data_IF_267447063483
#
_entry.id   IF_267447063483
#
_cell.length_a   1.000
_cell.length_b   1.000
_cell.length_c   1.000
_cell.angle_alpha   90.00
_cell.angle_beta   90.00
_cell.angle_gamma   90.00
#
_symmetry.space_group_name_H-M   'P 1'
#
loop_
_entity.id
_entity.type
_entity.pdbx_description
1 polymer ?
#
# COMPACT_ATOMS: atom_id res chain seq x y z
N UNK A 1 -17.97 -1.35 35.11
CA UNK A 1 -16.90 -0.64 33.71
C UNK A 1 -16.66 -2.04 33.49
N UNK A 2 -17.03 -2.58 31.55
CA UNK A 2 -16.20 -3.51 31.54
C UNK A 2 -15.02 -2.97 30.15
N UNK A 3 -13.74 -2.80 30.13
CA UNK A 3 -12.88 -2.57 29.63
C UNK A 3 -13.20 -3.05 27.68
N UNK A 4 -13.08 -1.93 27.14
CA UNK A 4 -12.94 -2.86 25.64
C UNK A 4 -11.85 -3.95 25.29
N UNK A 5 -12.12 -5.01 24.87
CA UNK A 5 -11.39 -5.61 24.55
C UNK A 5 -10.31 -5.13 23.29
N UNK A 6 -8.81 -5.31 23.44
CA UNK A 6 -7.57 -4.72 22.51
C UNK A 6 -7.67 -5.58 20.91
N UNK A 7 -8.89 -6.61 20.71
CA UNK A 7 -9.18 -7.66 19.66
C UNK A 7 -9.73 -6.46 18.87
N UNK A 8 -10.52 -5.48 18.60
CA UNK A 8 -10.79 -4.89 17.67
C UNK A 8 -10.35 -3.63 17.05
N UNK A 9 -9.39 -3.55 17.81
CA UNK A 9 -7.80 -2.32 16.98
C UNK A 9 -7.30 -2.70 15.99
N UNK A 10 -7.15 -4.49 15.85
CA UNK A 10 -6.67 -4.91 14.89
C UNK A 10 -6.92 -5.63 13.40
N UNK A 11 -8.26 -5.44 13.23
CA UNK A 11 -8.92 -5.32 11.99
C UNK A 11 -9.39 -4.24 11.11
N UNK A 12 -9.08 -3.07 12.26
CA UNK A 12 -9.15 -1.63 11.28
C UNK A 12 -7.75 -1.47 10.05
N UNK A 13 -6.68 -2.39 10.12
CA UNK A 13 -5.67 -2.57 9.67
C UNK A 13 -5.43 -3.09 8.27
N UNK A 14 -6.48 -3.59 8.29
CA UNK A 14 -7.08 -5.27 7.15
C UNK A 14 -6.57 -4.77 5.45
N UNK A 15 -6.18 -3.93 5.27
CA UNK A 15 -5.29 -3.46 3.71
C UNK A 15 -4.20 -3.45 3.37
N UNK A 16 -2.96 -4.35 4.23
CA UNK A 16 -1.57 -4.31 4.03
C UNK A 16 -1.76 -5.90 2.84
N UNK A 17 -0.95 -6.07 1.63
CA UNK A 17 -0.36 -6.77 1.16
C UNK A 17 0.96 -6.28 1.58
N UNK A 18 0.92 -7.93 2.76
CA UNK A 18 2.20 -8.07 3.45
C UNK A 18 3.21 -9.03 2.87
N UNK A 19 3.67 -8.09 1.46
CA UNK A 19 4.48 -9.10 0.77
C UNK A 19 5.92 -7.61 0.11
N UNK A 20 6.04 -6.99 0.99
CA UNK A 20 7.28 -6.19 0.46
C UNK A 20 8.12 -6.13 1.18
N UNK A 21 8.70 -6.74 2.13
CA UNK A 21 10.28 -6.64 2.73
C UNK A 21 10.83 -8.27 2.71
N UNK A 22 11.75 -7.67 1.40
CA UNK A 22 12.80 -8.51 1.54
C UNK A 22 13.94 -7.90 3.38
N UNK A 23 13.78 -8.85 4.11
CA UNK A 23 14.49 -8.40 5.25
C UNK A 23 15.70 -8.49 5.01
N UNK A 24 16.47 -6.96 5.38
CA UNK A 24 17.75 -6.30 5.31
C UNK A 24 18.44 -6.90 6.07
N UNK A 25 19.25 -8.06 5.49
CA UNK A 25 20.42 -8.65 6.57
C UNK A 25 21.68 -8.04 5.61
N UNK A 26 22.59 -7.18 6.44
CA UNK A 26 23.70 -7.10 5.88
C UNK A 26 24.83 -8.23 5.46
N UNK A 27 24.85 -8.82 4.40
CA UNK A 27 26.20 -9.76 3.96
C UNK A 27 27.41 -9.17 3.57
N UNK A 28 28.42 -8.70 4.54
CA UNK A 28 29.51 -8.97 4.83
C UNK A 28 30.47 -8.85 3.68
N UNK A 29 31.15 -8.18 3.52
CA UNK A 29 32.47 -7.65 2.34
C UNK A 29 33.10 -8.85 2.34
N UNK A 30 33.06 -9.39 0.93
CA UNK A 30 34.05 -9.84 0.51
C UNK A 30 35.09 -9.05 -0.45
N UNK A 31 36.31 -8.86 0.16
CA UNK A 31 37.40 -8.69 -0.46
C UNK A 31 37.42 -9.07 -1.95
N UNK A 32 37.91 -8.03 -2.86
CA UNK A 32 38.34 -8.23 -4.50
C UNK A 32 39.86 -8.95 -4.40
N UNK A 33 39.68 -10.02 -5.27
CA UNK A 33 40.85 -10.44 -5.82
C UNK A 33 41.37 -9.85 -6.98
N UNK A 34 42.61 -9.77 -7.38
CA UNK A 34 43.49 -8.81 -8.50
C UNK A 34 43.19 -10.01 -9.84
N UNK A 35 42.80 -9.38 -10.89
CA UNK A 35 42.79 -9.67 -12.14
C UNK A 35 42.57 -8.96 -13.36
N UNK A 36 43.58 -9.35 -14.30
CA UNK A 36 44.21 -7.86 -15.07
C UNK A 36 43.38 -7.14 -15.77
N UNK A 37 43.43 -6.00 -16.01
CA UNK A 37 42.68 -5.12 -16.91
C UNK A 37 42.79 -5.20 -18.78
N UNK A 38 41.70 -5.76 -18.95
CA UNK A 38 41.22 -5.28 -20.27
C UNK A 38 40.69 -4.14 -20.31
N UNK A 39 40.42 -2.79 -21.21
CA UNK A 39 40.25 -1.55 -21.61
C UNK A 39 39.02 -1.63 -22.06
N UNK A 40 37.68 -1.90 -21.10
CA UNK A 40 36.44 -1.70 -21.33
C UNK A 40 36.20 0.05 -21.99
N UNK A 41 35.93 0.41 -23.14
CA UNK A 41 35.28 1.54 -23.12
C UNK A 41 34.27 1.92 -22.05
N UNK A 42 34.55 3.02 -21.60
CA UNK A 42 33.37 3.78 -20.77
C UNK A 42 32.33 4.14 -21.59
N UNK A 43 31.51 2.85 -21.41
CA UNK A 43 30.20 3.37 -21.65
C UNK A 43 29.77 3.69 -20.79
N UNK A 44 29.89 4.96 -20.09
CA UNK A 44 28.73 6.03 -18.77
C UNK A 44 27.63 5.00 -18.87
N UNK A 45 26.75 4.21 -18.34
CA UNK A 45 26.03 3.82 -18.17
C UNK A 45 25.31 4.85 -17.67
N UNK A 46 23.95 5.31 -18.22
CA UNK A 46 22.59 6.51 -18.13
C UNK A 46 22.94 6.35 -16.66
N UNK A 47 23.21 7.86 -15.93
CA UNK A 47 22.96 7.99 -14.50
C UNK A 47 21.52 8.01 -14.86
N UNK A 48 20.63 6.99 -14.65
CA UNK A 48 19.33 7.15 -14.37
C UNK A 48 18.78 7.19 -13.10
N UNK A 49 19.12 8.83 -13.03
CA UNK A 49 18.64 9.63 -11.79
C UNK A 49 17.52 9.93 -11.52
N UNK A 50 16.47 9.03 -11.43
CA UNK A 50 15.33 9.74 -10.94
C UNK A 50 15.40 10.55 -9.70
N UNK A 51 14.64 11.53 -9.67
CA UNK A 51 14.67 12.89 -8.69
C UNK A 51 13.85 11.78 -7.04
N UNK A 52 13.92 12.17 -6.19
CA UNK A 52 12.68 11.17 -5.04
C UNK A 52 11.60 11.55 -4.84
N UNK A 53 11.04 12.73 -6.01
CA UNK A 53 9.21 12.93 -6.26
C UNK A 53 8.95 11.57 -7.48
N UNK A 54 9.85 11.35 -8.45
CA UNK A 54 9.39 10.08 -9.32
C UNK A 54 8.99 8.97 -8.89
N UNK A 55 10.22 8.88 -7.92
CA UNK A 55 10.38 7.76 -7.63
C UNK A 55 9.44 7.75 -6.60
N UNK A 56 8.99 8.23 -5.88
CA UNK A 56 7.57 8.62 -4.55
C UNK A 56 6.11 7.93 -5.42
N UNK A 57 6.23 8.85 -6.48
CA UNK A 57 5.24 8.63 -7.43
C UNK A 57 5.30 7.31 -8.03
N UNK A 58 6.00 6.64 -8.04
CA UNK A 58 6.59 5.18 -9.02
C UNK A 58 5.83 4.15 -7.58
N UNK A 59 6.65 4.48 -6.72
CA UNK A 59 5.96 3.69 -5.73
C UNK A 59 4.12 3.78 -5.27
N UNK A 60 3.78 4.89 -5.12
CA UNK A 60 2.32 5.27 -5.37
C UNK A 60 1.49 4.48 -6.24
N UNK A 61 2.14 4.70 -6.99
CA UNK A 61 1.44 3.89 -9.06
C UNK A 61 1.40 2.47 -8.83
N UNK A 62 2.89 1.81 -7.59
CA UNK A 62 2.66 0.00 -7.69
C UNK A 62 2.04 -0.49 -6.62
N UNK A 63 1.97 0.31 -5.33
CA UNK A 63 1.51 -0.21 -4.57
C UNK A 63 0.07 0.22 -4.66
N UNK A 64 -0.79 0.90 -5.44
CA UNK A 64 -2.36 1.46 -5.85
C UNK A 64 -3.08 1.03 -6.48
N UNK A 65 -2.04 0.53 -7.66
CA UNK A 65 -2.72 0.53 -8.91
C UNK A 65 -1.98 -1.36 -9.67
N UNK A 66 -0.94 -1.52 -8.49
CA UNK A 66 -0.85 -2.88 -9.43
C UNK A 66 -0.10 -2.03 -10.82
N UNK A 67 0.86 -1.45 -11.45
CA UNK A 67 0.93 -0.47 -12.10
C UNK A 67 2.13 -1.51 -12.79
N UNK A 68 2.23 -2.50 -13.92
CA UNK A 68 3.41 -3.09 -14.25
C UNK A 68 4.36 -2.06 -14.91
N UNK A 69 4.23 -0.57 -15.54
CA UNK A 69 5.40 -0.25 -16.81
C UNK A 69 5.85 0.56 -15.33
N UNK A 70 5.14 0.87 -14.01
CA UNK A 70 5.31 1.82 -13.20
C UNK A 70 7.12 0.82 -12.16
N UNK A 71 6.19 -0.06 -11.95
CA UNK A 71 7.20 -1.72 -11.68
C UNK A 71 8.22 -2.12 -12.42
N UNK A 72 7.89 -1.78 -13.95
CA UNK A 72 9.27 -2.59 -15.01
C UNK A 72 10.35 -1.50 -14.59
N UNK A 73 9.91 0.17 -14.89
CA UNK A 73 11.09 1.25 -14.85
C UNK A 73 11.16 1.70 -13.23
N UNK A 74 10.79 0.73 -12.28
CA UNK A 74 11.25 1.03 -10.76
C UNK A 74 12.44 -0.10 -10.35
N UNK A 75 12.13 -1.57 -11.05
CA UNK A 75 13.25 -1.85 -11.18
C UNK A 75 14.03 -1.75 -11.92
N UNK A 76 14.05 -1.75 -12.90
CA UNK A 76 15.14 -0.76 -13.69
C UNK A 76 16.11 -0.07 -13.01
N UNK A 77 15.37 1.10 -12.83
CA UNK A 77 16.31 2.05 -11.28
C UNK A 77 16.82 1.18 -10.58
N UNK A 78 16.38 0.30 -9.99
CA UNK A 78 17.16 0.02 -8.48
C UNK A 78 18.18 -1.21 -9.17
N UNK A 79 17.73 -1.96 -10.06
CA UNK A 79 18.96 -2.71 -10.35
C UNK A 79 20.51 -2.94 -9.64
N UNK A 80 20.95 -1.26 -10.06
CA UNK A 80 22.13 -1.18 -9.53
C UNK A 80 22.02 -1.43 -7.81
N UNK A 81 21.45 -1.46 -7.23
CA UNK A 81 21.02 -1.90 -5.62
C UNK A 81 20.89 -3.61 -5.19
N UNK A 82 20.74 -4.19 -6.47
CA UNK A 82 20.25 -5.35 -6.38
C UNK A 82 21.68 -6.79 -7.03
N UNK A 83 22.24 -7.62 -6.46
CA UNK A 83 22.90 -8.54 -7.33
C UNK A 83 22.19 -9.34 -8.38
N UNK A 84 22.73 -9.97 -9.13
CA UNK A 84 22.38 -11.12 -9.72
C UNK A 84 21.32 -10.83 -10.61
N UNK A 85 20.48 -9.79 -11.51
CA UNK A 85 19.19 -9.10 -11.87
C UNK A 85 18.41 -9.69 -11.27
N UNK A 86 18.23 -9.74 -9.89
CA UNK A 86 16.52 -9.42 -8.97
C UNK A 86 15.96 -8.76 -9.34
N UNK A 87 14.55 -8.97 -9.73
CA UNK A 87 13.89 -8.01 -9.50
C UNK A 87 13.01 -7.48 -8.09
N UNK A 88 13.16 -6.66 -7.56
CA UNK A 88 12.92 -6.44 -6.06
C UNK A 88 11.50 -6.62 -5.72
N UNK A 89 10.67 -5.44 -6.50
CA UNK A 89 9.32 -5.53 -6.66
C UNK A 89 8.49 -6.36 -7.86
N UNK A 90 7.78 -7.39 -7.16
CA UNK A 90 6.47 -8.23 -8.03
C UNK A 90 5.44 -7.83 -7.99
N UNK A 91 4.68 -7.82 -8.98
CA UNK A 91 3.25 -7.44 -8.78
C UNK A 91 2.71 -8.70 -8.31
N UNK A 92 1.45 -8.14 -7.29
CA UNK A 92 0.94 -9.63 -6.88
C UNK A 92 -0.22 -10.01 -7.53
N UNK A 93 -0.26 -11.23 -7.39
CA UNK A 93 -1.27 -11.94 -8.89
C UNK A 93 -2.63 -11.93 -8.32
N UNK A 94 -3.34 -11.80 -8.75
CA UNK A 94 -5.02 -10.98 -8.79
C UNK A 94 -5.44 -12.26 -8.10
N UNK A 95 -5.60 -13.80 -8.31
CA UNK A 95 -6.22 -14.75 -7.66
C UNK A 95 -5.74 -14.68 -6.17
N UNK A 96 -4.36 -13.93 -5.50
CA UNK A 96 -3.94 -13.90 -4.86
C UNK A 96 -4.80 -13.01 -3.66
N UNK A 97 -4.94 -12.23 -4.63
CA UNK A 97 -6.03 -10.75 -4.05
C UNK A 97 -7.01 -11.53 -3.43
N UNK A 98 -7.76 -11.96 -4.64
CA UNK A 98 -9.01 -12.48 -4.75
C UNK A 98 -9.15 -13.47 -3.04
N UNK A 99 -8.20 -14.53 -3.19
CA UNK A 99 -8.38 -15.07 -1.79
C UNK A 99 -7.81 -14.46 -0.60
N UNK A 100 -7.36 -13.07 -0.76
CA UNK A 100 -7.04 -12.17 0.60
C UNK A 100 -8.94 -11.16 1.13
N UNK A 101 -9.14 -11.27 -0.15
CA UNK A 101 -10.76 -10.19 0.37
C UNK A 101 -11.50 -11.60 0.66
N UNK A 102 -11.59 -13.09 0.21
CA UNK A 102 -12.13 -14.16 1.07
C UNK A 102 -11.90 -14.20 2.30
N UNK A 103 -10.95 -13.73 2.56
CA UNK A 103 -10.00 -14.24 4.22
C UNK A 103 -10.93 -12.88 5.12
N UNK A 104 -10.98 -11.51 4.58
CA UNK A 104 -11.46 -11.19 5.34
C UNK A 104 -12.71 -11.20 5.64
N UNK A 105 -13.44 -11.31 4.53
CA UNK A 105 -15.11 -11.38 4.48
C UNK A 105 -15.28 -12.50 5.57
N UNK A 106 -14.60 -13.56 5.53
CA UNK A 106 -14.58 -14.39 6.62
C UNK A 106 -14.20 -14.41 8.49
N UNK A 107 -13.00 -13.46 8.21
CA UNK A 107 -12.75 -12.71 9.36
C UNK A 107 -13.86 -12.27 10.20
N UNK A 108 -14.15 -10.99 9.19
CA UNK A 108 -15.35 -10.21 9.70
C UNK A 108 -16.70 -10.92 9.89
N UNK A 109 -16.59 -12.04 9.43
CA UNK A 109 -18.14 -12.85 9.93
C UNK A 109 -17.82 -13.69 11.01
N UNK A 110 -17.21 -13.93 11.56
CA UNK A 110 -16.73 -14.83 12.69
C UNK A 110 -17.44 -14.38 13.78
N UNK A 111 -17.57 -12.99 14.38
CA UNK A 111 -18.66 -12.76 15.42
C UNK A 111 -19.89 -12.91 14.81
N UNK A 112 -20.54 -12.78 14.10
CA UNK A 112 -21.37 -12.90 13.35
C UNK A 112 -23.06 -14.37 13.74
N UNK A 113 -22.42 -15.32 14.58
CA UNK A 113 -22.89 -16.53 14.63
C UNK A 113 -24.38 -16.91 13.96
N UNK A 114 -25.25 -16.18 14.11
CA UNK A 114 -26.64 -15.86 13.23
C UNK A 114 -26.81 -15.87 12.11
N UNK A 115 -25.59 -15.56 11.37
CA UNK A 115 -25.46 -15.35 9.86
C UNK A 115 -25.23 -16.22 8.82
N UNK A 116 -25.52 -16.77 8.26
CA UNK A 116 -25.47 -17.70 6.94
C UNK A 116 -24.32 -17.18 6.69
N UNK A 117 -22.77 -17.63 6.64
CA UNK A 117 -21.70 -17.41 5.94
C UNK A 117 -21.57 -17.58 4.78
N UNK A 118 -22.26 -18.71 3.95
CA UNK A 118 -21.65 -19.65 3.01
C UNK A 118 -22.67 -18.26 1.56
N UNK A 119 -23.70 -17.78 2.31
CA UNK A 119 -24.72 -16.66 1.96
C UNK A 119 -24.06 -15.32 1.38
N UNK A 120 -23.34 -15.33 2.70
CA UNK A 120 -23.48 -13.77 3.08
C UNK A 120 -21.79 -14.09 2.48
N UNK A 121 -20.83 -14.75 2.65
CA UNK A 121 -19.25 -14.36 2.32
C UNK A 121 -19.10 -13.47 0.95
N UNK A 122 -19.89 -13.87 -0.11
CA UNK A 122 -19.35 -13.29 -1.47
C UNK A 122 -19.85 -12.22 -1.87
N UNK A 123 -21.08 -11.60 -0.99
CA UNK A 123 -21.19 -10.44 -0.78
C UNK A 123 -20.35 -9.05 0.27
N UNK A 124 -20.15 -10.02 1.23
CA UNK A 124 -18.82 -9.34 1.93
C UNK A 124 -17.85 -9.04 1.19
N UNK A 125 -16.75 -10.30 0.68
CA UNK A 125 -15.83 -10.08 -0.31
C UNK A 125 -15.97 -9.29 -0.99
N UNK A 126 -17.02 -9.04 -2.03
CA UNK A 126 -17.42 -8.03 -3.09
C UNK A 126 -17.38 -6.97 -2.48
N UNK A 127 -18.04 -6.01 -1.71
CA UNK A 127 -17.63 -4.88 -0.84
C UNK A 127 -16.07 -4.83 -0.52
N UNK A 128 -15.12 -5.61 0.10
CA UNK A 128 -13.90 -5.22 0.28
C UNK A 128 -13.14 -5.00 -0.98
N UNK A 129 -13.25 -6.01 -2.02
CA UNK A 129 -12.75 -5.68 -3.56
C UNK A 129 -13.27 -4.98 -4.00
N UNK A 130 -14.25 -4.05 -3.59
CA UNK A 130 -14.81 -2.55 -4.14
C UNK A 130 -14.26 -1.87 -3.76
N UNK A 131 -14.00 -1.53 -2.82
CA UNK A 131 -12.87 -0.68 -1.88
C UNK A 131 -11.71 -0.54 -2.28
N UNK A 132 -10.96 -1.62 -2.32
CA UNK A 132 -9.68 -1.68 -2.91
C UNK A 132 -9.42 -0.97 -4.70
N UNK A 133 -10.57 -1.31 -5.46
CA UNK A 133 -11.06 -0.79 -6.34
C UNK A 133 -11.01 0.37 -6.66
N UNK A 134 -11.77 0.92 -5.97
CA UNK A 134 -12.06 2.36 -5.50
C UNK A 134 -10.62 3.45 -4.73
N UNK A 135 -10.17 2.89 -4.61
CA UNK A 135 -8.26 3.10 -3.84
C UNK A 135 -7.66 3.09 -4.80
N UNK A 136 -7.50 2.28 -5.19
CA UNK A 136 -6.70 1.70 -6.68
C UNK A 136 -6.88 2.64 -7.89
N UNK A 137 -8.28 3.28 -7.39
CA UNK A 137 -8.41 4.95 -8.46
C UNK A 137 -7.81 5.68 -8.29
N UNK A 138 -6.99 5.89 -7.05
CA UNK A 138 -6.30 7.13 -6.03
C UNK A 138 -4.96 8.07 -6.96
N UNK A 139 -5.13 9.02 -7.61
CA UNK A 139 -3.72 9.70 -8.43
C UNK A 139 -3.22 10.45 -7.35
N UNK A 140 -1.70 10.06 -6.82
CA UNK A 140 -0.31 10.59 -6.01
C UNK A 140 0.50 11.20 -6.64
N UNK A 141 0.68 12.71 -6.56
CA UNK A 141 1.72 13.59 -7.22
C UNK A 141 2.43 13.90 -5.82
N UNK A 142 3.46 14.37 -6.53
CA UNK A 142 4.49 14.67 -5.29
C UNK A 142 4.59 16.00 -5.76
N UNK A 143 4.39 16.78 -4.64
CA UNK A 143 4.44 18.36 -4.14
C UNK A 143 6.34 19.08 -3.93
N UNK A 144 7.07 18.27 -3.24
CA UNK A 144 8.29 18.54 -3.41
C UNK A 144 8.74 17.48 -2.22
N UNK A 145 10.34 17.94 -2.11
CA UNK A 145 11.01 16.90 -1.79
C UNK A 145 12.11 17.69 -0.71
N UNK A 146 12.24 16.82 0.33
CA UNK A 146 13.14 17.67 1.24
C UNK A 146 14.38 16.49 1.81
N UNK A 147 15.88 16.57 1.37
CA UNK A 147 17.09 16.01 1.10
C UNK A 147 17.70 15.97 2.60
N UNK A 148 18.26 15.03 3.02
CA UNK A 148 19.31 15.25 4.13
C UNK A 148 20.34 14.19 4.48
N UNK A 149 21.32 14.67 5.53
CA UNK A 149 22.72 13.01 5.50
C UNK A 149 21.36 12.01 6.26
N UNK A 150 21.44 10.62 6.52
CA UNK A 150 21.17 9.92 7.42
C UNK A 150 22.04 9.95 8.55
N UNK A 151 21.89 10.22 9.60
CA UNK A 151 23.30 9.82 10.95
C UNK A 151 23.19 8.79 11.41
N UNK A 152 22.50 7.91 10.89
CA UNK A 152 22.58 6.49 11.33
C UNK A 152 23.17 5.87 10.61
N UNK A 153 23.25 5.63 8.85
CA UNK A 153 24.33 5.01 8.21
C UNK A 153 25.00 5.63 7.40
N UNK A 154 26.52 5.61 7.47
CA UNK A 154 27.48 6.27 7.13
C UNK A 154 27.34 6.51 5.21
N UNK A 155 27.52 7.92 5.07
CA UNK A 155 27.07 8.19 3.52
C UNK A 155 25.79 8.46 3.20
N UNK A 156 25.07 7.42 3.82
CA UNK A 156 23.21 7.64 3.87
C UNK A 156 22.57 9.02 3.54
N UNK A 157 21.59 8.46 2.51
CA UNK A 157 20.99 9.98 2.34
C UNK A 157 19.14 9.29 2.47
N UNK A 158 18.56 10.24 3.30
CA UNK A 158 17.07 10.13 3.28
C UNK A 158 16.24 11.53 2.44
N UNK A 159 15.26 11.28 1.75
CA UNK A 159 14.90 11.97 0.77
C UNK A 159 13.13 11.98 1.79
N UNK A 160 12.36 13.30 2.57
CA UNK A 160 11.38 13.22 2.95
C UNK A 160 10.34 13.79 1.27
N UNK A 161 9.17 12.73 1.01
CA UNK A 161 8.64 13.61 -0.37
C UNK A 161 7.32 13.70 0.38
N UNK A 162 6.66 14.93 0.29
CA UNK A 162 5.70 15.25 0.39
C UNK A 162 4.46 15.43 -0.64
N UNK A 163 3.65 14.70 -0.49
CA UNK A 163 2.49 14.68 -1.93
C UNK A 163 0.99 14.64 -1.71
N UNK A 164 0.18 14.92 -2.40
CA UNK A 164 -0.75 14.73 -2.73
C UNK A 164 -1.45 14.06 -3.35
N UNK A 165 -2.48 13.14 -2.71
CA UNK A 165 -3.40 12.34 -2.98
C UNK A 165 -4.98 12.49 -3.09
N UNK A 166 -5.39 12.30 -4.68
CA UNK A 166 -6.64 12.47 -5.15
C UNK A 166 -7.75 11.30 -4.67
N UNK A 167 -8.22 10.94 -3.96
CA UNK A 167 -9.21 9.62 -3.47
C UNK A 167 -10.98 9.62 -3.27
N UNK A 168 -11.21 8.44 -3.45
CA UNK A 168 -12.71 8.85 -3.41
C UNK A 168 -13.51 9.37 -1.74
N UNK A 169 -14.40 9.93 -1.98
CA UNK A 169 -14.60 10.65 -0.57
C UNK A 169 -15.83 9.82 -0.46
N UNK A 170 -15.61 9.00 1.10
CA UNK A 170 -16.58 7.96 1.31
C UNK A 170 -17.03 8.37 2.55
N UNK A 171 -18.40 8.60 2.81
CA UNK A 171 -19.25 8.90 4.00
C UNK A 171 -18.92 7.46 5.07
N UNK A 172 -18.91 6.40 5.35
CA UNK A 172 -18.80 5.55 5.94
C UNK A 172 -18.10 4.47 6.18
N UNK A 173 -17.70 3.78 6.56
CA UNK A 173 -17.05 2.01 6.12
C UNK A 173 -18.05 0.97 6.50
N UNK A 174 -17.80 -0.01 5.65
CA UNK A 174 -18.82 -1.08 5.86
C UNK A 174 -19.29 -1.74 7.35
N UNK A 175 -18.46 -1.73 8.40
CA UNK A 175 -18.55 -2.19 9.58
C UNK A 175 -19.37 -0.53 9.94
N UNK A 176 -19.74 0.59 9.92
CA UNK A 176 -20.19 1.39 10.46
C UNK A 176 -21.86 1.28 10.05
N UNK A 177 -21.72 0.70 8.37
CA UNK A 177 -23.16 0.83 8.04
C UNK A 177 -23.92 -0.68 8.58
N UNK A 178 -23.05 -1.53 8.80
CA UNK A 178 -23.51 -3.10 9.89
C UNK A 178 -23.79 -2.81 10.88
N UNK A 179 -23.30 -1.75 12.04
CA UNK A 179 -23.68 -1.48 13.24
C UNK A 179 -24.71 -0.92 12.83
N UNK A 180 -25.27 -0.06 12.14
CA UNK A 180 -26.47 0.45 11.70
C UNK A 180 -27.92 -0.61 12.11
N UNK A 181 -27.36 -1.80 11.55
CA UNK A 181 -28.12 -2.87 11.13
C UNK A 181 -28.50 -3.75 12.40
N UNK A 182 -27.70 -3.12 13.33
CA UNK A 182 -27.69 -4.28 14.32
C UNK A 182 -26.65 -4.55 15.20
N UNK A 183 -26.25 -5.28 15.78
CA UNK A 183 -24.94 -5.76 17.11
C UNK A 183 -24.92 -7.27 16.54
N UNK A 184 -23.59 -7.35 15.75
CA UNK A 184 -23.48 -8.47 15.14
C UNK A 184 -23.65 -9.87 15.65
N UNK A 185 -23.25 -9.84 16.95
CA UNK A 185 -23.92 -11.39 17.44
C UNK A 185 -25.52 -11.97 17.34
N UNK A 186 -26.62 -10.75 17.04
CA UNK A 186 -27.78 -10.87 17.08
C UNK A 186 -28.23 -10.33 15.27
N UNK A 187 -27.04 -9.67 14.77
CA UNK A 187 -27.45 -9.37 13.24
C UNK A 187 -27.94 -10.52 12.37
N UNK A 188 -28.87 -10.88 11.77
CA UNK A 188 -29.26 -12.23 11.05
C UNK A 188 -28.67 -11.81 9.08
N UNK A 189 -28.52 -12.70 8.67
CA UNK A 189 -28.37 -12.88 7.29
C UNK A 189 -28.69 -11.27 6.18
N UNK A 190 -30.24 -11.51 6.45
CA UNK A 190 -31.03 -10.41 5.43
C UNK A 190 -30.40 -9.03 5.95
N UNK A 191 -30.45 -8.65 7.05
CA UNK A 191 -30.11 -7.82 7.68
C UNK A 191 -28.62 -7.27 7.07
N UNK A 192 -27.67 -7.96 7.69
CA UNK A 192 -26.65 -7.80 6.82
C UNK A 192 -26.64 -7.80 5.45
N UNK A 193 -26.76 -8.37 4.47
CA UNK A 193 -26.89 -7.83 3.12
C UNK A 193 -27.63 -7.21 2.57
N UNK A 194 -28.57 -6.37 3.25
CA UNK A 194 -29.05 -5.16 3.21
C UNK A 194 -28.09 -3.65 3.75
N UNK A 195 -27.50 -4.19 4.54
CA UNK A 195 -26.65 -3.28 4.98
C UNK A 195 -24.94 -3.26 3.93
N UNK A 196 -24.63 -4.16 3.27
CA UNK A 196 -23.80 -4.16 2.20
C UNK A 196 -24.16 -3.81 0.78
N UNK A 197 -25.39 -4.43 0.95
CA UNK A 197 -26.33 -3.15 -0.41
C UNK A 197 -26.50 -1.92 -0.45
N UNK A 198 -26.50 -1.75 0.96
CA UNK A 198 -26.42 -0.09 1.19
C UNK A 198 -25.31 0.47 1.02
N UNK A 199 -24.25 -0.10 2.05
CA UNK A 199 -22.86 0.74 1.67
C UNK A 199 -22.19 0.36 -0.12
N UNK A 200 -22.50 -0.74 -0.70
CA UNK A 200 -22.38 -0.36 -2.49
C UNK A 200 -22.98 0.33 -2.92
N UNK A 201 -24.24 0.83 -2.81
CA UNK A 201 -24.84 1.62 -3.40
C UNK A 201 -24.20 3.38 -2.72
N UNK A 202 -23.85 3.47 -1.77
CA UNK A 202 -23.32 4.55 -0.86
C UNK A 202 -21.26 4.45 -1.78
N UNK A 203 -20.81 3.72 -2.30
CA UNK A 203 -19.68 3.53 -2.84
C UNK A 203 -19.88 4.18 -4.17
N UNK A 204 -21.18 3.99 -4.84
CA UNK A 204 -21.61 4.19 -6.24
C UNK A 204 -21.56 5.64 -5.91
N UNK A 205 -21.72 6.60 -5.15
CA UNK A 205 -22.02 7.99 -5.00
C UNK A 205 -21.08 8.56 -4.51
N UNK A 206 -19.99 7.83 -4.20
CA UNK A 206 -18.81 8.61 -4.06
C UNK A 206 -18.09 9.66 -5.01
N UNK A 207 -18.16 11.11 -4.39
CA UNK A 207 -16.73 12.34 -4.72
C UNK A 207 -15.89 11.84 -4.66
N UNK A 208 -14.94 12.62 -4.96
CA UNK A 208 -13.34 12.80 -4.52
C UNK A 208 -13.09 13.93 -3.62
N UNK A 209 -12.11 13.58 -2.95
CA UNK A 209 -11.02 14.78 -1.95
C UNK A 209 -9.57 14.77 -2.50
N UNK A 210 -9.02 15.65 -1.49
CA UNK A 210 -7.61 15.67 -1.66
C UNK A 210 -7.35 15.44 -0.51
N UNK A 211 -6.34 14.51 -0.35
CA UNK A 211 -5.94 14.55 0.97
C UNK A 211 -4.01 14.44 0.90
N UNK A 212 -3.05 14.83 2.14
CA UNK A 212 -2.14 15.59 2.11
C UNK A 212 -1.33 13.43 2.34
N UNK A 213 -0.37 13.17 2.18
CA UNK A 213 0.63 12.03 1.73
C UNK A 213 1.65 12.26 1.78
N UNK A 214 2.95 11.42 2.36
CA UNK A 214 4.09 11.73 2.58
C UNK A 214 4.58 10.34 2.28
N UNK A 215 5.73 10.25 2.10
CA UNK A 215 6.98 8.71 2.01
C UNK A 215 8.23 9.40 1.92
N UNK A 216 9.05 8.67 2.74
CA UNK A 216 10.41 8.95 3.28
C UNK A 216 11.25 7.67 2.39
N UNK A 217 11.90 7.79 1.55
CA UNK A 217 12.83 7.67 0.97
C UNK A 217 14.79 7.43 1.26
N UNK A 218 15.37 6.09 1.12
CA UNK A 218 16.49 6.36 1.63
C UNK A 218 17.05 5.83 0.37
N UNK A 219 18.20 6.57 -0.05
CA UNK A 219 19.80 5.99 -0.63
C UNK A 219 21.15 5.72 0.08
N UNK A 220 21.79 4.72 -0.15
CA UNK A 220 22.94 4.67 0.54
C UNK A 220 24.50 5.45 0.27
N UNK A 221 24.38 6.42 -0.48
CA UNK A 221 25.02 7.18 -1.15
C UNK A 221 24.66 8.84 -1.52
N UNK A 222 25.29 9.68 -2.11
CA UNK A 222 24.68 10.45 -2.65
C UNK A 222 24.91 10.36 -3.91
N UNK A 223 23.49 10.06 -5.32
CA UNK A 223 23.75 9.82 -6.59
C UNK A 223 23.27 7.92 -6.32
N UNK A 224 23.06 7.23 -5.25
CA UNK A 224 22.51 5.89 -5.34
C UNK A 224 21.34 6.10 -5.69
N UNK A 225 20.70 5.21 -6.27
CA UNK A 225 19.14 5.05 -6.04
C UNK A 225 18.45 5.11 -5.03
N UNK A 226 17.19 5.53 -5.36
CA UNK A 226 16.33 5.53 -3.66
C UNK A 226 15.10 4.60 -3.74
N UNK A 227 15.12 4.11 -2.46
CA UNK A 227 14.57 3.01 -2.25
C UNK A 227 13.11 3.14 -0.92
N UNK A 228 12.04 2.72 -0.75
CA UNK A 228 11.60 2.20 0.62
C UNK A 228 11.13 1.25 0.96
N UNK A 229 11.24 0.87 2.50
CA UNK A 229 10.72 -0.28 2.92
C UNK A 229 9.18 -0.18 3.36
N UNK A 230 8.68 1.16 3.07
CA UNK A 230 7.53 1.66 4.01
C UNK A 230 6.46 2.21 3.04
N UNK A 231 6.15 1.73 1.61
CA UNK A 231 5.79 1.84 0.50
C UNK A 231 4.15 1.97 0.70
N UNK A 232 3.65 0.77 1.71
CA UNK A 232 2.37 0.41 1.82
C UNK A 232 1.41 1.13 3.08
N UNK A 233 2.84 2.56 3.60
CA UNK A 233 2.28 3.77 4.30
C UNK A 233 1.34 4.36 3.56
N UNK A 234 1.54 4.18 1.79
CA UNK A 234 0.24 4.79 0.65
C UNK A 234 -0.69 4.54 1.43
N UNK A 235 -0.45 3.46 0.71
CA UNK A 235 -2.00 2.36 0.97
C UNK A 235 -2.79 2.79 2.20
N UNK A 236 -2.05 2.97 3.39
CA UNK A 236 -3.05 3.18 4.49
C UNK A 236 -3.19 4.61 4.49
N UNK A 237 -2.67 5.58 3.99
CA UNK A 237 -2.85 6.77 3.92
C UNK A 237 -4.39 7.05 2.98
N UNK A 238 -4.26 6.36 1.92
CA UNK A 238 -5.13 6.55 1.11
C UNK A 238 -6.57 5.65 1.26
N UNK A 239 -6.58 4.63 1.74
CA UNK A 239 -7.63 3.78 2.87
C UNK A 239 -8.18 4.80 4.10
N UNK A 240 -7.66 5.86 4.59
CA UNK A 240 -7.75 6.33 6.03
C UNK A 240 -8.78 7.84 5.26
N UNK A 241 -7.78 8.16 4.51
CA UNK A 241 -8.25 9.45 3.67
C UNK A 241 -9.25 9.28 2.83
N UNK A 242 -9.65 8.28 2.49
CA UNK A 242 -11.22 8.01 1.85
C UNK A 242 -11.97 8.32 2.86
N UNK A 243 -11.94 7.73 4.53
CA UNK A 243 -13.05 8.27 5.13
C UNK A 243 -12.77 9.25 6.18
N UNK A 244 -11.71 10.39 6.02
CA UNK A 244 -11.64 11.09 6.95
C UNK A 244 -12.69 12.19 6.97
N UNK A 245 -13.13 13.19 7.95
CA UNK A 245 -13.94 14.28 7.90
C UNK A 245 -13.32 14.90 6.81
N UNK A 246 -14.60 15.56 6.02
CA UNK A 246 -14.18 16.53 4.57
C UNK A 246 -13.30 17.45 5.85
N UNK A 247 -12.00 18.35 5.17
CA UNK A 247 -11.79 19.58 5.66
C UNK A 247 -12.64 20.46 5.74
N UNK A 248 -13.16 21.36 6.84
CA UNK A 248 -13.73 22.41 7.05
C UNK A 248 -13.19 23.54 7.34
#
# INVERSE_FOLDING_TARGET
MPSPSLRNALLAALLIPAALAPAFVPAHAAKPSKSKAAKAAKTVAPKNTLKPEQVAELYARISLRQDAEATAQLNDYLKPLYANGETPITLTDAAAMDAQYDGFADAMLEDMPKVDKKKAKPAVAAAIKRVNLLASGAECRSLSSREYANEYVKNGRIAEVAMECTVPALNARLQEVLASKGAPAKLKTKKLLEGVAEFDRALGQAGSRTIPAKLTLYASAKGQPWSTGAADDIVETVHNGMYAAAAE
#
